data_IF_762074655861
#
_entry.id   IF_762074655861
#
_cell.length_a   1.000
_cell.length_b   1.000
_cell.length_c   1.000
_cell.angle_alpha   90.00
_cell.angle_beta   90.00
_cell.angle_gamma   90.00
#
_symmetry.space_group_name_H-M   'P 1'
#
loop_
_entity.id
_entity.type
_entity.pdbx_description
1 polymer ?
#
# COMPACT_ATOMS: atom_id res chain seq x y z
N UNK A 1 -12.65 -26.88 -24.40
CA UNK A 1 -11.76 -26.98 -23.31
C UNK A 1 -10.72 -27.73 -23.71
N UNK A 2 -9.24 -27.33 -23.62
CA UNK A 2 -8.09 -28.02 -23.84
C UNK A 2 -7.98 -29.00 -22.64
N UNK A 3 -7.64 -29.67 -22.48
CA UNK A 3 -7.18 -30.78 -20.73
C UNK A 3 -6.15 -30.39 -20.14
N UNK A 4 -5.18 -29.70 -21.30
CA UNK A 4 -3.29 -28.96 -20.79
C UNK A 4 -3.65 -27.24 -20.20
N UNK A 5 -5.29 -26.91 -20.49
CA UNK A 5 -5.15 -25.83 -19.63
C UNK A 5 -5.01 -25.57 -18.48
N UNK A 6 -4.30 -24.23 -17.78
CA UNK A 6 -4.29 -23.80 -16.42
C UNK A 6 -5.24 -23.95 -15.82
N UNK A 7 -5.74 -24.87 -14.92
CA UNK A 7 -6.91 -24.86 -13.64
C UNK A 7 -6.60 -23.72 -12.68
N UNK A 8 -7.14 -22.85 -12.30
CA UNK A 8 -6.92 -22.24 -11.38
C UNK A 8 -7.69 -22.76 -9.96
N UNK A 9 -7.35 -22.88 -8.90
CA UNK A 9 -8.12 -23.71 -7.56
C UNK A 9 -8.75 -22.25 -6.72
N UNK A 10 -9.83 -22.16 -6.98
CA UNK A 10 -10.52 -21.09 -6.19
C UNK A 10 -10.08 -19.83 -6.35
N UNK A 11 -11.01 -18.62 -5.67
CA UNK A 11 -10.56 -17.42 -5.83
C UNK A 11 -10.07 -17.27 -4.16
N UNK A 12 -8.94 -17.20 -3.43
CA UNK A 12 -8.56 -16.73 -2.44
C UNK A 12 -8.53 -15.49 -2.22
N UNK A 13 -9.07 -14.60 -1.07
CA UNK A 13 -9.15 -13.03 -1.03
C UNK A 13 -7.96 -12.26 -1.56
N UNK A 14 -7.92 -11.83 -2.67
CA UNK A 14 -7.13 -11.08 -2.91
C UNK A 14 -6.40 -9.64 -2.32
N UNK A 15 -5.25 -9.10 -2.70
CA UNK A 15 -4.43 -7.55 -2.12
C UNK A 15 -6.16 -6.80 -2.40
N UNK A 16 -6.34 -6.68 -3.81
CA UNK A 16 -7.60 -5.94 -4.12
C UNK A 16 -8.95 -5.61 -3.11
N UNK A 17 -9.05 -7.14 -3.09
CA UNK A 17 -10.25 -7.45 -2.35
C UNK A 17 -10.06 -7.23 -0.46
N UNK A 18 -9.27 -7.15 -0.25
CA UNK A 18 -8.75 -6.27 0.85
C UNK A 18 -8.93 -5.33 0.91
N UNK A 19 -8.12 -4.47 -0.01
CA UNK A 19 -8.26 -3.04 -0.47
C UNK A 19 -9.77 -2.38 -0.47
N UNK A 20 -10.34 -3.09 -0.93
CA UNK A 20 -12.22 -2.91 -1.26
C UNK A 20 -13.05 -3.00 -0.41
N UNK A 21 -12.48 -3.73 0.33
CA UNK A 21 -13.18 -4.06 1.91
C UNK A 21 -12.77 -3.70 3.35
N UNK A 22 -12.13 -2.57 3.02
CA UNK A 22 -11.48 -1.82 4.03
C UNK A 22 -12.15 -0.88 4.89
N UNK A 23 -11.89 -0.11 5.65
CA UNK A 23 -12.76 1.02 6.45
C UNK A 23 -13.03 2.21 5.77
N UNK A 24 -12.12 2.23 4.91
CA UNK A 24 -12.04 3.40 3.49
C UNK A 24 -12.83 3.11 2.38
N UNK A 25 -13.20 1.76 2.20
CA UNK A 25 -13.63 1.17 1.04
C UNK A 25 -14.96 2.58 0.78
N UNK A 26 -15.51 3.10 1.77
CA UNK A 26 -16.76 3.77 1.04
C UNK A 26 -15.93 5.05 0.77
N UNK A 27 -15.14 5.72 1.61
CA UNK A 27 -14.51 6.96 1.19
C UNK A 27 -14.34 6.95 -0.43
N UNK A 28 -13.36 5.65 -0.53
CA UNK A 28 -12.77 5.89 -1.72
C UNK A 28 -14.07 5.46 -2.87
N UNK A 29 -14.89 5.24 -3.21
CA UNK A 29 -15.86 5.44 -3.95
C UNK A 29 -16.47 6.82 -4.57
N UNK A 30 -16.16 8.33 -3.76
CA UNK A 30 -16.35 8.93 -3.75
C UNK A 30 -14.90 9.87 -4.35
N UNK A 31 -13.27 9.35 -3.69
CA UNK A 31 -12.47 9.87 -3.86
C UNK A 31 -11.51 8.55 -3.55
N UNK A 32 -11.41 8.17 -4.79
CA UNK A 32 -9.87 7.53 -5.57
C UNK A 32 -8.69 7.75 -4.58
N UNK A 33 -8.05 8.77 -3.91
CA UNK A 33 -7.16 8.70 -3.77
C UNK A 33 -7.25 9.00 -2.38
N UNK A 34 -8.49 8.89 -1.19
CA UNK A 34 -8.21 8.80 -0.04
C UNK A 34 -7.19 7.82 0.73
N UNK A 35 -6.15 8.62 1.79
CA UNK A 35 -6.82 9.59 2.73
C UNK A 35 -6.63 11.02 2.20
N UNK A 36 -5.80 10.95 1.17
CA UNK A 36 -5.30 12.58 0.38
C UNK A 36 -6.84 12.72 -0.07
N UNK A 37 -6.83 14.29 -0.06
CA UNK A 37 -7.74 14.71 -0.22
C UNK A 37 -8.06 15.03 -1.92
N UNK A 38 -7.39 14.59 -2.61
CA UNK A 38 -7.30 15.32 -4.23
C UNK A 38 -6.53 14.06 -4.63
N UNK A 39 -6.40 14.05 -6.17
CA UNK A 39 -5.11 13.62 -6.91
C UNK A 39 -3.88 14.40 -6.88
N UNK A 40 -4.01 16.04 -6.81
CA UNK A 40 -2.41 16.81 -6.51
C UNK A 40 -2.27 16.73 -5.24
N UNK A 41 -3.01 16.28 -4.03
CA UNK A 41 -2.53 16.15 -2.89
C UNK A 41 -2.00 15.20 -2.43
N UNK A 42 -2.37 13.82 -3.35
CA UNK A 42 -1.09 12.44 -3.31
C UNK A 42 -0.06 12.57 -3.97
N UNK A 43 0.06 13.14 -4.75
CA UNK A 43 1.14 13.60 -6.04
C UNK A 43 2.52 14.14 -5.22
N UNK A 44 1.53 15.23 -4.30
CA UNK A 44 2.35 15.93 -3.37
C UNK A 44 3.29 14.93 -2.23
N UNK A 45 1.98 14.53 -1.66
CA UNK A 45 2.26 13.92 -0.62
C UNK A 45 3.39 12.57 -0.92
N UNK A 46 3.18 12.08 -2.13
CA UNK A 46 3.95 10.68 -2.79
C UNK A 46 5.32 10.71 -2.87
N UNK A 47 5.59 12.31 -3.05
CA UNK A 47 6.80 13.06 -4.09
C UNK A 47 7.33 13.40 -2.62
N UNK A 48 6.37 13.83 -1.52
CA UNK A 48 7.85 14.14 -0.41
C UNK A 48 7.99 12.67 0.38
N UNK A 49 7.34 11.95 0.54
CA UNK A 49 7.45 10.56 1.06
C UNK A 49 8.51 9.96 0.25
N UNK A 50 9.04 10.21 -1.23
CA UNK A 50 10.11 9.23 -2.03
C UNK A 50 11.30 10.27 -1.83
N UNK A 51 11.59 11.76 -1.57
CA UNK A 51 12.10 12.53 -1.99
C UNK A 51 13.18 12.91 -1.36
N UNK A 52 13.64 11.60 0.07
CA UNK A 52 15.00 11.55 0.75
C UNK A 52 14.97 13.30 1.89
N UNK A 53 13.88 13.72 1.85
CA UNK A 53 13.93 14.69 2.79
C UNK A 53 13.78 14.84 3.78
N UNK A 54 14.77 15.34 4.97
CA UNK A 54 14.32 14.88 6.38
C UNK A 54 12.92 15.10 6.50
N UNK A 55 12.24 15.18 7.91
CA UNK A 55 11.30 14.82 9.17
C UNK A 55 11.32 17.25 8.98
N UNK A 56 12.32 17.39 9.20
CA UNK A 56 12.52 18.75 9.53
C UNK A 56 12.38 19.34 7.81
N UNK A 57 12.92 19.36 7.08
CA UNK A 57 12.57 19.66 5.54
C UNK A 57 11.55 19.78 5.42
N UNK A 58 10.92 18.68 5.39
CA UNK A 58 9.05 18.71 4.81
C UNK A 58 8.83 19.65 5.82
N UNK A 59 9.11 19.58 7.09
CA UNK A 59 7.74 20.81 7.85
C UNK A 59 8.39 21.93 7.39
N UNK A 60 9.74 22.59 7.21
CA UNK A 60 10.02 23.66 6.75
C UNK A 60 9.56 24.12 5.62
N UNK A 61 9.30 23.16 4.81
CA UNK A 61 8.50 23.37 3.12
C UNK A 61 7.18 23.18 3.56
N UNK A 62 6.40 22.87 4.25
CA UNK A 62 5.02 22.61 4.51
C UNK A 62 4.71 23.99 5.06
N UNK A 63 5.42 24.64 6.47
CA UNK A 63 5.27 26.09 6.61
C UNK A 63 5.49 27.22 5.45
N UNK A 64 5.91 26.87 4.05
CA UNK A 64 5.78 28.21 3.86
C UNK A 64 4.87 28.61 2.65
N UNK A 65 4.56 29.72 2.89
CA UNK A 65 3.56 30.55 2.87
C UNK A 65 2.15 30.29 1.84
N UNK A 66 3.02 29.72 0.70
CA UNK A 66 2.11 29.23 -0.52
C UNK A 66 1.63 28.00 -0.13
N UNK A 67 2.67 27.35 0.53
CA UNK A 67 2.20 25.77 0.55
C UNK A 67 0.88 25.51 1.81
N UNK A 68 1.23 26.07 2.33
CA UNK A 68 0.26 26.33 4.00
C UNK A 68 -0.98 26.80 3.58
N UNK A 69 -1.23 27.68 2.18
CA UNK A 69 -2.25 27.66 2.10
C UNK A 69 -2.52 27.07 0.97
N UNK A 70 -2.77 26.01 0.69
CA UNK A 70 -2.57 25.18 -0.06
C UNK A 70 -4.22 24.23 1.05
N UNK A 71 -4.63 23.81 0.13
CA UNK A 71 -6.13 23.00 0.58
C UNK A 71 -5.53 21.22 0.95
N UNK A 72 -4.45 20.68 1.54
CA UNK A 72 -3.62 19.45 1.41
C UNK A 72 -4.10 18.58 2.97
N UNK A 73 -4.05 17.65 2.55
CA UNK A 73 -4.64 16.83 3.88
C UNK A 73 -3.60 16.65 4.50
N UNK A 74 -2.50 17.28 4.77
CA UNK A 74 -1.32 16.98 6.26
C UNK A 74 -0.81 18.34 5.97
N UNK A 75 -0.13 18.75 7.42
CA UNK A 75 0.05 19.98 8.40
C UNK A 75 1.24 19.77 8.53
N UNK A 76 1.94 19.06 8.34
CA UNK A 76 3.27 18.30 8.98
C UNK A 76 3.82 16.96 8.37
N UNK A 77 4.81 16.39 8.43
CA UNK A 77 5.75 15.27 8.06
C UNK A 77 5.44 14.21 8.64
N UNK A 78 4.57 14.30 10.00
CA UNK A 78 4.05 13.61 10.82
C UNK A 78 2.98 12.83 10.71
N UNK A 79 2.29 14.14 10.01
CA UNK A 79 0.33 13.78 9.66
C UNK A 79 0.57 13.54 7.88
N UNK A 80 1.42 13.22 7.27
CA UNK A 80 1.82 12.97 6.15
C UNK A 80 2.28 11.56 6.17
N UNK A 81 3.07 11.28 7.20
CA UNK A 81 3.39 9.72 7.18
C UNK A 81 1.94 9.22 7.76
N UNK A 82 1.41 9.36 8.75
CA UNK A 82 0.40 8.89 9.54
C UNK A 82 -0.71 9.16 8.10
N UNK A 83 -1.02 9.64 7.36
CA UNK A 83 -1.76 9.31 6.15
C UNK A 83 -1.47 8.22 5.40
N UNK A 84 -0.09 7.98 4.88
CA UNK A 84 0.49 6.91 4.58
C UNK A 84 0.16 5.55 4.69
N UNK A 85 0.55 5.80 6.43
CA UNK A 85 0.33 4.65 7.25
C UNK A 85 -1.53 3.98 7.10
N UNK A 86 -2.27 4.64 6.74
CA UNK A 86 -4.18 4.28 6.57
C UNK A 86 -4.02 3.69 5.30
N UNK A 87 -2.89 3.26 4.44
CA UNK A 87 -2.56 2.43 3.16
C UNK A 87 -2.90 1.43 3.90
N UNK A 88 -3.80 0.39 3.26
CA UNK A 88 -3.35 -0.96 3.32
C UNK A 88 -1.95 -1.84 3.06
N UNK A 89 -1.30 -2.48 3.54
CA UNK A 89 -0.07 -2.67 3.45
C UNK A 89 0.01 -3.25 1.94
N UNK A 90 0.62 -2.92 1.05
CA UNK A 90 1.14 -3.55 -0.41
C UNK A 90 0.91 -4.84 -0.07
N UNK A 91 0.69 -5.75 -1.05
CA UNK A 91 1.57 -7.11 -0.95
C UNK A 91 2.87 -7.87 -0.66
N UNK A 92 3.03 -8.27 0.40
CA UNK A 92 4.34 -8.20 1.18
C UNK A 92 4.43 -10.14 0.78
N UNK A 93 5.93 -10.27 0.44
CA UNK A 93 6.77 -11.71 0.76
C UNK A 93 6.56 -12.43 1.43
N UNK A 94 5.55 -13.61 1.28
CA UNK A 94 5.56 -14.99 2.25
C UNK A 94 6.54 -15.64 2.56
N UNK A 95 6.85 -15.85 3.44
CA UNK A 95 7.81 -17.31 3.29
C UNK A 95 7.10 -18.37 4.58
N UNK A 96 6.59 -19.97 4.47
CA UNK A 96 6.19 -20.98 4.85
C UNK A 96 7.18 -21.74 4.30
N UNK A 97 6.81 -22.85 5.45
CA UNK A 97 7.61 -23.89 5.24
C UNK A 97 6.77 -25.18 4.47
N UNK A 98 7.16 -25.50 3.96
CA UNK A 98 6.67 -26.50 2.35
C UNK A 98 6.86 -28.32 3.21
N UNK A 99 5.36 -28.65 3.80
CA UNK A 99 5.18 -29.62 3.98
C UNK A 99 5.97 -30.83 2.99
N UNK A 100 6.60 -31.63 2.81
CA UNK A 100 7.52 -32.76 1.92
C UNK A 100 7.46 -34.19 2.88
N UNK A 101 7.17 -34.94 1.52
CA UNK A 101 6.92 -36.29 2.01
C UNK A 101 7.80 -37.13 2.55
N UNK A 102 9.13 -36.89 2.43
CA UNK A 102 10.48 -37.05 2.18
C UNK A 102 11.71 -36.09 2.76
N UNK A 103 12.58 -36.78 3.71
CA UNK A 103 13.17 -35.75 4.23
C UNK A 103 14.54 -35.25 3.65
N UNK A 104 14.22 -34.07 3.78
CA UNK A 104 15.24 -32.79 2.98
C UNK A 104 16.56 -32.63 4.29
N UNK A 105 17.43 -32.35 3.83
CA UNK A 105 18.97 -31.98 4.20
C UNK A 105 18.70 -30.74 4.77
N UNK A 106 18.07 -29.83 4.33
CA UNK A 106 17.27 -28.44 4.75
C UNK A 106 16.21 -28.38 4.72
N UNK A 107 15.03 -27.45 5.46
CA UNK A 107 13.46 -27.42 5.16
C UNK A 107 13.45 -26.58 4.01
N UNK A 108 12.42 -26.81 3.43
CA UNK A 108 12.11 -26.27 1.95
C UNK A 108 11.22 -25.01 2.43
N UNK A 109 11.83 -24.42 2.18
CA UNK A 109 10.26 -22.85 2.11
C UNK A 109 10.01 -22.20 0.88
N UNK A 110 8.34 -22.39 0.93
CA UNK A 110 7.62 -21.72 -0.12
C UNK A 110 8.07 -19.97 0.39
N UNK A 111 7.99 -19.65 -0.61
CA UNK A 111 8.09 -17.61 -0.89
C UNK A 111 6.94 -17.36 -2.01
N UNK A 112 6.05 -17.16 -1.95
CA UNK A 112 4.86 -16.16 -2.62
C UNK A 112 4.40 -14.98 -1.59
N UNK A 113 3.69 -14.85 -2.87
CA UNK A 113 2.79 -13.15 -2.86
C UNK A 113 1.78 -12.93 -3.13
N UNK A 114 1.24 -12.27 -2.49
CA UNK A 114 -0.58 -12.38 -2.73
C UNK A 114 -0.74 -11.54 -4.22
N UNK A 115 -1.64 -12.41 -4.65
CA UNK A 115 -1.76 -11.65 -6.45
C UNK A 115 -2.59 -10.53 -6.34
N UNK A 116 -2.17 -9.43 -7.35
CA UNK A 116 -3.14 -8.34 -7.29
C UNK A 116 -4.22 -8.60 -7.71
#
# INVERSE_FOLDING_TARGET
PFPSASKTFGRAQSFMDQFDSDRYASERKNNLYFPWASKGDYALGAWLLRSGLSMQAINEFLALELINSLPISFSSAKDLRACAEELPPGPQWTCQPWPVKYPTKRPINLFYRDSV
#
